data_IF_015087214077
#
_entry.id   IF_015087214077
#
_cell.length_a   1.000
_cell.length_b   1.000
_cell.length_c   1.000
_cell.angle_alpha   90.00
_cell.angle_beta   90.00
_cell.angle_gamma   90.00
#
_symmetry.space_group_name_H-M   'P 1'
#
loop_
_entity.id
_entity.type
_entity.pdbx_description
1 polymer ?
#
# COMPACT_ATOMS: atom_id res chain seq x y z
N UNK A 1 -10.76 1.38 -4.39
CA UNK A 1 -10.29 1.96 -5.40
C UNK A 1 -10.75 1.36 -7.07
N UNK A 2 -12.00 0.94 -6.74
CA UNK A 2 -12.51 0.02 -8.12
C UNK A 2 -12.85 1.08 -9.10
N UNK A 3 -13.75 1.94 -8.78
CA UNK A 3 -14.45 3.27 -9.37
C UNK A 3 -13.60 3.50 -10.46
N UNK A 4 -12.51 4.30 -9.80
CA UNK A 4 -11.53 5.15 -10.71
C UNK A 4 -10.83 4.58 -11.51
N UNK A 5 -10.44 2.89 -11.50
CA UNK A 5 -9.51 2.08 -12.62
C UNK A 5 -11.16 1.92 -13.49
N UNK A 6 -11.95 1.44 -12.91
CA UNK A 6 -13.17 1.06 -13.92
C UNK A 6 -13.75 2.09 -14.91
N UNK A 7 -13.70 3.66 -14.51
CA UNK A 7 -13.67 4.73 -15.32
C UNK A 7 -12.90 5.26 -16.00
N UNK A 8 -11.09 4.81 -15.95
CA UNK A 8 -10.58 4.56 -16.56
C UNK A 8 -10.31 3.86 -17.79
N UNK A 9 -10.40 2.36 -17.70
CA UNK A 9 -10.76 1.22 -18.60
C UNK A 9 -12.20 1.77 -19.72
N UNK A 10 -13.01 1.90 -19.02
CA UNK A 10 -14.22 2.81 -19.86
C UNK A 10 -14.01 3.43 -20.70
N UNK A 11 -13.08 4.69 -20.47
CA UNK A 11 -12.85 5.97 -21.11
C UNK A 11 -12.06 5.51 -22.60
N UNK A 12 -12.70 6.67 -23.49
CA UNK A 12 -12.02 6.49 -24.58
C UNK A 12 -10.32 6.71 -25.21
N UNK A 13 -10.28 7.28 -24.30
CA UNK A 13 -8.74 7.34 -24.03
C UNK A 13 -7.63 6.09 -23.13
N UNK A 14 -8.45 4.79 -22.89
CA UNK A 14 -7.78 3.98 -22.19
C UNK A 14 -6.84 3.13 -22.75
N UNK A 15 -6.66 3.35 -24.20
CA UNK A 15 -5.75 2.34 -25.11
C UNK A 15 -4.86 2.82 -25.12
N UNK A 16 -4.25 4.58 -24.84
CA UNK A 16 -3.60 5.38 -24.95
C UNK A 16 -2.77 5.50 -23.30
N UNK A 17 -2.88 4.66 -22.31
CA UNK A 17 -2.50 4.60 -21.11
C UNK A 17 -1.29 3.16 -21.34
N UNK A 18 -0.48 3.25 -20.89
CA UNK A 18 0.56 2.66 -20.37
C UNK A 18 0.16 2.15 -19.19
N UNK A 19 -0.30 0.97 -18.75
CA UNK A 19 -0.24 0.74 -17.50
C UNK A 19 0.75 0.06 -17.07
N UNK A 20 0.97 0.47 -15.75
CA UNK A 20 2.16 -0.38 -15.21
C UNK A 20 1.52 -0.90 -14.04
N UNK A 21 2.38 -2.09 -13.66
CA UNK A 21 2.28 -3.01 -12.13
C UNK A 21 3.57 -2.24 -11.21
N UNK A 22 2.61 -1.88 -10.13
CA UNK A 22 3.40 -1.19 -8.89
C UNK A 22 4.37 -2.97 -8.26
N UNK A 23 5.59 -2.43 -8.54
CA UNK A 23 6.62 -3.10 -7.14
C UNK A 23 6.23 -2.95 -6.09
N UNK A 24 6.75 -3.55 -5.26
CA UNK A 24 6.64 -3.54 -3.60
C UNK A 24 8.14 -2.74 -3.46
N UNK A 25 8.06 -1.49 -2.76
CA UNK A 25 9.05 -0.58 -1.81
C UNK A 25 10.32 -1.30 -0.91
N UNK A 26 11.12 -1.57 -1.09
CA UNK A 26 12.39 -2.29 0.01
C UNK A 26 12.37 -1.51 1.03
N UNK A 27 12.30 -2.16 2.43
CA UNK A 27 12.43 -1.72 3.46
C UNK A 27 13.90 -0.77 3.85
N UNK A 28 14.45 -0.94 3.01
CA UNK A 28 16.01 -0.08 3.22
C UNK A 28 15.20 1.43 2.69
N UNK A 29 14.42 1.27 1.67
CA UNK A 29 13.98 2.40 0.98
C UNK A 29 12.94 3.12 1.68
N UNK A 30 12.44 2.32 2.82
CA UNK A 30 11.22 2.99 3.30
C UNK A 30 12.01 3.51 4.84
N UNK A 31 13.20 3.31 5.28
CA UNK A 31 14.29 3.39 6.21
C UNK A 31 14.35 5.28 5.64
N UNK A 32 14.56 5.62 4.14
CA UNK A 32 14.76 7.22 4.10
C UNK A 32 14.34 7.69 4.39
N UNK A 33 12.66 7.92 5.03
CA UNK A 33 11.68 8.53 5.28
C UNK A 33 10.97 8.15 7.01
N UNK A 34 11.23 7.14 6.98
CA UNK A 34 10.68 6.02 8.31
C UNK A 34 11.79 5.36 8.89
N UNK A 35 11.22 5.92 10.38
CA UNK A 35 12.42 5.18 11.36
C UNK A 35 11.98 3.81 11.26
N UNK A 36 13.13 2.46 11.64
CA UNK A 36 13.08 1.22 11.64
C UNK A 36 11.92 0.32 12.65
N UNK A 37 12.03 1.27 13.76
CA UNK A 37 10.89 1.33 14.80
C UNK A 37 9.31 1.31 14.30
N UNK A 38 9.16 2.00 13.34
CA UNK A 38 7.98 2.66 13.31
C UNK A 38 7.48 1.26 11.99
N UNK A 39 8.19 1.09 10.88
CA UNK A 39 8.43 0.36 10.14
C UNK A 39 8.28 -1.03 11.16
N UNK A 40 8.64 -1.65 11.80
CA UNK A 40 8.71 -2.78 12.41
C UNK A 40 7.38 -2.79 13.29
N UNK A 41 7.12 -1.64 14.29
CA UNK A 41 5.52 -1.37 14.21
C UNK A 41 4.64 -1.84 13.48
N UNK A 42 4.34 -0.99 12.26
CA UNK A 42 3.21 -0.83 11.50
C UNK A 42 3.22 -2.61 11.23
N UNK A 43 4.03 -3.52 10.59
CA UNK A 43 4.27 -4.74 10.74
C UNK A 43 3.73 -6.20 11.60
N UNK A 44 4.12 -5.65 12.63
CA UNK A 44 3.73 -6.63 14.06
C UNK A 44 2.24 -6.58 14.07
N UNK A 45 1.83 -5.24 14.08
CA UNK A 45 0.13 -4.69 14.06
C UNK A 45 -0.33 -5.53 13.04
N UNK A 46 -0.08 -5.50 11.80
CA UNK A 46 -1.23 -6.22 10.66
C UNK A 46 -0.59 -7.77 11.03
N UNK A 47 0.33 -8.38 11.53
CA UNK A 47 0.72 -9.35 10.99
C UNK A 47 -0.27 -9.96 12.61
N UNK A 48 -0.28 -9.44 13.46
CA UNK A 48 -1.06 -10.11 14.71
C UNK A 48 -2.64 -9.80 14.65
N UNK A 49 -2.94 -10.26 13.57
CA UNK A 49 -4.62 -10.42 12.69
C UNK A 49 -4.88 -9.08 12.55
N UNK A 50 -4.15 -7.94 12.61
CA UNK A 50 -4.64 -6.85 12.28
C UNK A 50 -5.04 -5.90 13.69
N UNK A 51 -5.84 -4.81 13.30
CA UNK A 51 -5.98 -4.07 14.49
C UNK A 51 -6.57 -2.34 14.14
N UNK A 52 -5.89 -1.34 15.17
CA UNK A 52 -5.37 -0.04 14.79
C UNK A 52 -4.50 0.23 15.21
N UNK A 53 -3.60 0.70 13.88
CA UNK A 53 -1.74 1.84 14.13
C UNK A 53 -2.58 2.92 15.74
N UNK A 54 -3.72 3.80 15.43
CA UNK A 54 -4.21 4.76 15.85
C UNK A 54 -5.25 4.82 15.60
N UNK A 55 -6.76 5.21 16.70
CA UNK A 55 -7.88 5.54 16.51
C UNK A 55 -8.54 5.65 15.27
N UNK A 56 -8.13 6.33 14.02
CA UNK A 56 -8.51 6.25 12.87
C UNK A 56 -8.18 5.50 11.49
N UNK A 57 -7.05 4.54 12.17
CA UNK A 57 -6.19 4.25 11.18
C UNK A 57 -6.06 2.64 11.60
N UNK A 58 -7.20 1.85 11.46
CA UNK A 58 -7.78 0.80 11.08
C UNK A 58 -6.67 -0.03 10.46
N UNK A 59 -5.75 -1.31 10.40
CA UNK A 59 -5.49 -2.50 9.52
C UNK A 59 -5.73 -3.50 9.60
N UNK A 60 -5.05 -4.73 8.73
CA UNK A 60 -6.04 -5.84 8.79
C UNK A 60 -4.11 -6.65 7.90
N UNK A 61 -4.22 -7.93 8.49
CA UNK A 61 -3.02 -8.83 8.03
C UNK A 61 -2.23 -8.64 6.80
N UNK A 62 -3.17 -8.48 5.95
CA UNK A 62 -1.86 -8.14 4.14
C UNK A 62 -2.34 -6.54 3.94
N UNK A 63 -2.43 -5.37 4.91
CA UNK A 63 -2.60 -4.33 5.00
C UNK A 63 -0.59 -3.82 5.00
N UNK A 64 0.17 -4.86 5.42
CA UNK A 64 1.36 -4.42 5.51
C UNK A 64 2.09 -4.39 4.09
N UNK A 65 1.68 -5.58 3.34
CA UNK A 65 2.10 -5.93 1.90
C UNK A 65 1.34 -5.21 1.22
N UNK A 66 0.49 -4.37 0.87
CA UNK A 66 -0.61 -3.48 0.50
C UNK A 66 0.68 -1.93 0.42
N UNK A 67 0.39 -1.71 1.88
CA UNK A 67 1.48 -0.62 2.07
C UNK A 67 2.68 -0.66 1.18
N UNK A 68 3.52 -1.62 1.47
CA UNK A 68 4.93 -2.24 0.64
C UNK A 68 4.80 -1.81 -0.81
N UNK A 69 3.17 -2.14 -1.52
CA UNK A 69 2.86 -2.30 -3.00
C UNK A 69 2.74 -0.45 -3.35
N UNK A 70 1.58 0.23 -2.84
CA UNK A 70 1.50 1.34 -2.62
C UNK A 70 2.89 2.60 -2.88
N UNK A 71 3.61 2.17 -1.75
CA UNK A 71 5.26 3.21 -1.61
C UNK A 71 6.18 2.74 -2.69
N UNK A 72 5.66 1.42 -3.74
CA UNK A 72 7.45 0.90 -4.33
C UNK A 72 6.87 1.86 -6.08
#
# INVERSE_FOLDING_TARGET
>A
MLACVSALESCEFSKQLNWKDPRSAMVSELEWIHSKEHIDHVKQVCESDGGYLDPDTPVCPESYNIALKSAG
#
